data_IF_108774188480
#
_entry.id   IF_108774188480
#
_cell.length_a   1.000
_cell.length_b   1.000
_cell.length_c   1.000
_cell.angle_alpha   90.00
_cell.angle_beta   90.00
_cell.angle_gamma   90.00
#
_symmetry.space_group_name_H-M   'P 1'
#
loop_
_entity.id
_entity.type
_entity.pdbx_description
1 polymer ?
#
# COMPACT_ATOMS: atom_id res chain seq x y z
N UNK A 1 -14.07 -16.85 -15.59
CA UNK A 1 -12.93 -16.15 -15.13
C UNK A 1 -13.81 -14.94 -14.77
N UNK A 2 -13.29 -14.40 -13.62
CA UNK A 2 -13.61 -12.99 -12.68
C UNK A 2 -13.18 -12.04 -13.93
N UNK A 3 -14.25 -10.93 -13.80
CA UNK A 3 -13.63 -9.79 -14.60
C UNK A 3 -13.66 -8.81 -13.45
N UNK A 4 -11.98 -7.77 -13.27
CA UNK A 4 -11.93 -6.73 -13.08
C UNK A 4 -11.65 -5.49 -13.43
N UNK A 5 -12.55 -4.64 -12.68
CA UNK A 5 -12.66 -3.45 -13.11
C UNK A 5 -11.92 -1.93 -12.23
N UNK A 6 -10.98 -1.06 -12.93
CA UNK A 6 -10.61 -0.04 -11.93
C UNK A 6 -11.79 0.94 -12.53
N UNK A 7 -12.61 2.05 -11.77
CA UNK A 7 -14.02 2.80 -12.27
C UNK A 7 -13.21 3.83 -11.34
N UNK A 8 -13.36 4.99 -12.15
CA UNK A 8 -13.26 6.31 -11.62
C UNK A 8 -13.77 7.22 -12.32
N UNK A 9 -14.43 8.56 -12.28
CA UNK A 9 -15.18 9.58 -13.03
C UNK A 9 -14.57 10.87 -12.33
N UNK A 10 -13.87 12.02 -13.26
CA UNK A 10 -13.46 12.62 -12.34
C UNK A 10 -13.23 14.42 -13.35
N UNK A 11 -13.18 15.33 -12.88
CA UNK A 11 -12.96 16.45 -13.46
C UNK A 11 -12.11 17.43 -13.59
N UNK A 12 -10.94 17.68 -14.56
CA UNK A 12 -10.09 18.68 -14.40
C UNK A 12 -10.52 20.10 -14.94
N UNK A 13 -10.68 21.20 -14.46
CA UNK A 13 -10.32 22.65 -14.68
C UNK A 13 -9.24 23.18 -15.43
N UNK A 14 -9.56 23.52 -16.76
CA UNK A 14 -8.47 23.66 -17.77
C UNK A 14 -8.09 25.11 -17.49
N UNK A 15 -9.08 25.91 -17.11
CA UNK A 15 -8.96 27.86 -16.69
C UNK A 15 -9.55 28.51 -17.72
N UNK A 16 -10.02 27.88 -19.00
CA UNK A 16 -10.47 28.12 -20.00
C UNK A 16 -11.16 26.50 -21.02
N UNK A 17 -11.78 27.71 -21.73
CA UNK A 17 -12.70 26.02 -22.92
C UNK A 17 -11.87 25.91 -24.20
N UNK A 18 -11.00 27.00 -24.28
CA UNK A 18 -9.96 26.93 -25.62
C UNK A 18 -8.69 26.00 -24.82
N UNK A 19 -8.86 25.78 -23.89
CA UNK A 19 -7.73 24.78 -23.17
C UNK A 19 -8.18 23.55 -23.07
N UNK A 20 -9.77 23.62 -22.67
CA UNK A 20 -10.32 22.35 -22.50
C UNK A 20 -10.57 21.42 -23.98
N UNK A 21 -10.61 22.07 -24.58
CA UNK A 21 -10.57 21.61 -26.35
C UNK A 21 -9.00 21.43 -26.45
N UNK A 22 -7.87 22.17 -26.50
CA UNK A 22 -6.80 21.67 -26.36
C UNK A 22 -6.07 20.31 -25.61
N UNK A 23 -6.80 20.54 -24.02
CA UNK A 23 -6.58 18.82 -23.48
C UNK A 23 -7.01 17.71 -24.13
N UNK A 24 -8.01 17.47 -24.44
CA UNK A 24 -8.80 16.44 -25.32
C UNK A 24 -8.09 15.85 -26.76
N UNK A 25 -6.97 17.34 -27.44
CA UNK A 25 -6.37 17.56 -28.47
C UNK A 25 -4.99 16.69 -27.70
N UNK A 26 -4.54 17.00 -26.96
CA UNK A 26 -3.12 16.41 -25.77
C UNK A 26 -2.97 14.84 -25.42
N UNK A 27 -4.52 14.18 -25.51
CA UNK A 27 -4.59 13.35 -24.60
C UNK A 27 -4.61 12.28 -26.09
N UNK A 28 -5.33 12.96 -26.95
CA UNK A 28 -4.74 11.68 -28.22
C UNK A 28 -3.54 11.64 -29.05
N UNK A 29 -2.39 12.80 -28.44
CA UNK A 29 -1.36 13.18 -28.44
C UNK A 29 -0.47 12.17 -27.50
N UNK A 30 -1.13 11.88 -26.13
CA UNK A 30 -0.71 10.98 -24.93
C UNK A 30 -0.94 8.76 -25.72
N UNK A 31 -2.05 9.28 -26.03
CA UNK A 31 -2.73 7.87 -26.09
C UNK A 31 -1.44 7.24 -27.75
N UNK A 32 -1.12 8.38 -28.32
CA UNK A 32 -0.42 7.80 -29.34
C UNK A 32 1.41 7.68 -28.54
N UNK A 33 1.54 8.69 -27.75
CA UNK A 33 2.14 8.33 -26.90
C UNK A 33 2.94 6.83 -25.98
N UNK A 34 1.93 6.57 -25.96
CA UNK A 34 1.61 5.41 -24.60
C UNK A 34 2.05 4.04 -25.53
N UNK A 35 0.87 3.56 -26.76
CA UNK A 35 1.31 2.97 -27.97
C UNK A 35 2.42 2.70 -28.38
N UNK A 36 3.29 3.57 -28.23
CA UNK A 36 4.80 3.88 -28.78
C UNK A 36 5.62 3.14 -28.12
N UNK A 37 5.35 2.97 -26.60
CA UNK A 37 5.92 2.33 -25.28
C UNK A 37 5.11 1.13 -25.24
N UNK A 38 4.32 0.44 -26.04
CA UNK A 38 3.50 -0.86 -26.14
C UNK A 38 2.67 -0.72 -24.67
N UNK A 39 2.49 0.25 -24.55
CA UNK A 39 0.96 0.76 -23.69
C UNK A 39 -0.01 0.67 -24.06
N UNK A 40 -0.88 1.22 -23.08
CA UNK A 40 -2.85 1.70 -23.43
C UNK A 40 -3.06 2.79 -22.33
N UNK A 41 -3.49 3.96 -22.71
CA UNK A 41 -3.79 5.29 -21.92
C UNK A 41 -5.02 4.40 -21.15
N UNK A 42 -5.89 3.65 -21.32
CA UNK A 42 -7.21 3.33 -20.23
C UNK A 42 -7.74 4.31 -19.52
N UNK A 43 -8.40 5.64 -20.13
CA UNK A 43 -8.85 6.33 -19.52
C UNK A 43 -9.56 7.20 -20.94
N UNK A 44 -11.06 7.40 -20.99
CA UNK A 44 -11.34 8.88 -22.10
C UNK A 44 -11.49 10.07 -21.21
N UNK A 45 -11.47 10.94 -22.50
CA UNK A 45 -11.11 12.97 -21.89
C UNK A 45 -12.56 13.32 -22.66
N UNK A 46 -13.32 14.25 -22.25
CA UNK A 46 -14.43 14.23 -23.17
C UNK A 46 -14.29 16.15 -22.94
N UNK A 47 -14.58 17.23 -23.32
CA UNK A 47 -15.07 18.44 -22.84
C UNK A 47 -16.16 18.39 -22.08
N UNK A 48 -16.24 18.71 -20.69
CA UNK A 48 -17.24 18.99 -19.76
C UNK A 48 -17.25 20.59 -19.56
N UNK A 49 -18.07 21.33 -20.57
CA UNK A 49 -18.82 22.79 -20.40
C UNK A 49 -19.84 23.15 -19.35
N UNK A 50 -19.09 23.10 -18.00
CA UNK A 50 -20.69 23.42 -16.98
C UNK A 50 -20.97 25.17 -17.15
N UNK A 51 -22.50 25.40 -16.90
CA UNK A 51 -22.25 26.96 -17.26
C UNK A 51 -21.32 28.17 -16.57
N UNK A 52 -21.30 27.22 -14.70
CA UNK A 52 -20.45 28.29 -13.78
C UNK A 52 -19.60 28.31 -14.04
N UNK A 53 -18.72 27.31 -14.35
CA UNK A 53 -17.52 26.70 -14.61
C UNK A 53 -17.15 25.86 -15.90
N UNK A 54 -17.16 27.05 -16.83
CA UNK A 54 -16.40 26.92 -18.07
C UNK A 54 -15.23 26.19 -18.08
N UNK A 55 -14.76 25.67 -19.27
CA UNK A 55 -13.54 24.81 -19.53
C UNK A 55 -12.75 24.05 -18.62
N UNK A 56 -14.08 22.81 -17.92
CA UNK A 56 -13.59 21.38 -17.75
C UNK A 56 -13.45 20.67 -18.71
N UNK A 57 -12.54 19.76 -18.82
CA UNK A 57 -12.77 18.24 -19.32
C UNK A 57 -13.24 17.24 -17.74
N UNK A 58 -14.07 16.15 -18.55
CA UNK A 58 -14.72 14.83 -17.85
C UNK A 58 -13.21 13.61 -18.50
N UNK A 59 -12.87 13.31 -16.75
CA UNK A 59 -11.88 11.83 -17.59
C UNK A 59 -12.20 10.93 -16.73
N UNK A 60 -12.53 10.08 -17.54
CA UNK A 60 -13.35 8.93 -16.63
C UNK A 60 -12.82 7.32 -17.03
N UNK A 61 -12.95 6.42 -16.48
CA UNK A 61 -12.41 4.60 -16.88
C UNK A 61 -13.09 4.05 -18.07
N UNK A 62 -13.45 4.68 -18.69
CA UNK A 62 -14.50 4.39 -20.33
C UNK A 62 -15.08 2.69 -20.04
N UNK A 63 -15.04 1.57 -20.26
CA UNK A 63 -14.94 0.22 -19.96
C UNK A 63 -14.65 -0.53 -18.67
N UNK A 64 -14.33 0.28 -17.84
CA UNK A 64 -13.35 0.00 -16.89
C UNK A 64 -12.30 -0.42 -16.63
N UNK A 65 -11.78 -0.33 -17.59
CA UNK A 65 -9.80 -0.91 -17.31
C UNK A 65 -8.97 0.32 -16.65
N UNK A 66 -9.98 0.96 -16.23
CA UNK A 66 -9.10 2.18 -15.46
C UNK A 66 -7.87 2.45 -15.16
N UNK A 67 -7.07 2.86 -15.33
CA UNK A 67 -5.66 3.19 -15.02
C UNK A 67 -5.16 4.75 -14.23
N UNK A 68 -4.99 4.67 -13.21
CA UNK A 68 -5.04 5.91 -12.10
C UNK A 68 -3.72 6.59 -12.67
N UNK A 69 -2.32 5.74 -12.43
CA UNK A 69 -1.57 6.34 -13.29
C UNK A 69 -1.43 6.98 -14.51
N UNK A 70 -2.02 6.65 -15.32
CA UNK A 70 -2.24 7.02 -16.44
C UNK A 70 -2.98 8.75 -16.32
N UNK A 71 -4.37 8.30 -15.64
CA UNK A 71 -4.03 10.22 -15.24
C UNK A 71 -3.27 10.66 -14.53
N UNK A 72 -3.25 10.48 -13.68
CA UNK A 72 -2.00 11.47 -12.89
C UNK A 72 -1.16 12.02 -14.05
N UNK A 73 -0.36 11.24 -14.87
CA UNK A 73 0.76 11.64 -15.74
C UNK A 73 -0.50 12.42 -16.64
N UNK A 74 -1.29 12.11 -17.17
CA UNK A 74 -2.20 13.24 -17.48
C UNK A 74 -2.11 14.45 -17.63
N UNK A 75 -3.09 14.71 -16.22
CA UNK A 75 -3.56 16.20 -15.79
C UNK A 75 -2.26 16.74 -15.00
N UNK A 76 -0.88 16.22 -14.83
CA UNK A 76 0.29 16.57 -14.66
C UNK A 76 0.99 17.05 -15.71
N UNK A 77 0.52 16.85 -17.33
CA UNK A 77 0.99 17.07 -18.38
C UNK A 77 -0.12 18.32 -18.81
N UNK A 78 -1.00 18.01 -18.72
CA UNK A 78 -2.51 19.32 -18.68
C UNK A 78 -1.82 20.68 -17.55
N UNK A 79 -1.63 20.40 -16.38
CA UNK A 79 -0.74 21.13 -15.62
C UNK A 79 0.34 22.02 -16.37
N UNK A 80 1.50 21.37 -16.64
CA UNK A 80 2.59 21.91 -17.50
C UNK A 80 2.23 22.92 -18.36
N UNK A 81 1.38 22.33 -19.19
CA UNK A 81 0.98 22.61 -20.86
C UNK A 81 0.15 24.21 -20.74
N UNK A 82 -0.84 23.84 -19.60
CA UNK A 82 -1.53 25.41 -19.07
C UNK A 82 -1.67 26.16 -18.29
N UNK A 83 -0.15 25.72 -17.43
CA UNK A 83 0.34 26.84 -15.80
C UNK A 83 -1.22 26.33 -14.87
N UNK A 84 -1.44 25.08 -15.02
CA UNK A 84 -2.94 25.59 -13.99
C UNK A 84 -1.88 24.98 -12.55
N UNK A 85 -2.80 25.48 -11.39
CA UNK A 85 -2.17 25.91 -10.11
C UNK A 85 -2.91 25.66 -9.00
N UNK A 86 -3.00 25.04 -8.04
CA UNK A 86 -3.23 24.85 -6.91
C UNK A 86 -3.33 23.56 -6.34
N UNK A 87 -4.50 22.64 -6.17
CA UNK A 87 -4.33 21.01 -5.47
C UNK A 87 -5.80 20.38 -6.64
N UNK A 88 -5.57 19.42 -6.64
CA UNK A 88 -6.35 18.52 -7.63
C UNK A 88 -6.26 17.19 -7.06
N UNK A 89 -7.60 16.73 -7.34
CA UNK A 89 -7.24 14.95 -6.66
C UNK A 89 -8.76 14.31 -7.20
N UNK A 90 -8.74 12.79 -7.36
CA UNK A 90 -9.79 11.90 -7.86
C UNK A 90 -9.54 11.21 -7.03
N UNK A 91 -10.55 9.91 -6.69
CA UNK A 91 -11.04 8.73 -6.12
C UNK A 91 -10.79 7.90 -7.11
N UNK A 92 -10.69 6.52 -6.87
CA UNK A 92 -11.03 5.29 -8.19
C UNK A 92 -11.38 4.12 -6.75
N UNK A 93 -12.19 3.49 -7.48
CA UNK A 93 -12.32 2.19 -7.32
C UNK A 93 -11.82 0.90 -7.82
N UNK A 94 -11.66 -0.31 -7.03
CA UNK A 94 -11.68 -1.60 -7.80
C UNK A 94 -13.28 -2.61 -7.45
N UNK A 95 -13.21 -2.92 -8.30
CA UNK A 95 -14.78 -3.94 -8.34
C UNK A 95 -14.26 -5.35 -8.91
N UNK A 96 -14.74 -5.76 -9.01
CA UNK A 96 -14.81 -8.01 -9.54
C UNK A 96 -16.32 -8.00 -9.61
N UNK A 97 -16.64 -8.65 -10.65
CA UNK A 97 -17.90 -9.38 -11.15
C UNK A 97 -18.52 -10.63 -10.13
N UNK A 98 -17.40 -11.12 -9.53
CA UNK A 98 -17.42 -12.20 -8.51
C UNK A 98 -16.83 -11.68 -7.37
N UNK A 99 -17.09 -12.62 -5.81
CA UNK A 99 -16.74 -12.42 -4.17
C UNK A 99 -15.55 -13.21 -4.50
N UNK A 100 -13.95 -12.42 -4.43
CA UNK A 100 -12.94 -12.84 -4.47
C UNK A 100 -12.16 -12.00 -3.67
N UNK A 101 -11.34 -12.52 -2.83
CA UNK A 101 -10.60 -11.90 -1.90
C UNK A 101 -9.45 -11.13 -2.35
N UNK A 102 -9.96 -10.28 -1.50
CA UNK A 102 -9.09 -8.77 -2.10
C UNK A 102 -8.81 -8.46 -3.21
N UNK A 103 -10.42 -8.92 -3.83
CA UNK A 103 -10.44 -8.00 -5.47
C UNK A 103 -11.76 -6.48 -5.41
N UNK A 104 -11.44 -6.47 -4.38
CA UNK A 104 -12.16 -4.61 -3.78
C UNK A 104 -11.09 -3.75 -3.20
N UNK A 105 -11.72 -2.48 -3.57
CA UNK A 105 -10.84 -1.77 -2.79
C UNK A 105 -10.79 0.18 -3.68
N UNK A 106 -9.81 0.20 -3.73
CA UNK A 106 -9.50 1.45 -4.33
C UNK A 106 -8.55 2.57 -4.08
N UNK A 107 -8.79 4.18 -4.32
CA UNK A 107 -7.29 4.35 -3.83
C UNK A 107 -8.04 6.21 -4.47
N UNK A 108 -7.53 6.68 -3.62
CA UNK A 108 -7.39 8.63 -4.17
C UNK A 108 -6.01 9.15 -4.17
N UNK A 109 -5.63 10.22 -4.82
CA UNK A 109 -4.68 10.79 -5.21
C UNK A 109 -4.90 12.52 -5.03
N UNK A 110 -3.80 13.09 -4.66
CA UNK A 110 -3.73 14.94 -4.35
C UNK A 110 -2.43 15.16 -5.26
N UNK A 111 -2.54 16.15 -6.18
CA UNK A 111 -1.55 16.82 -6.59
C UNK A 111 -1.69 18.00 -6.32
N UNK A 112 -0.60 18.69 -6.44
CA UNK A 112 0.04 19.89 -6.29
C UNK A 112 0.15 20.76 -8.31
N UNK A 113 -0.61 21.23 -8.66
CA UNK A 113 -0.91 21.17 -9.99
C UNK A 113 0.31 22.43 -10.59
N UNK A 114 0.56 23.43 -9.74
CA UNK A 114 1.93 24.35 -9.66
C UNK A 114 3.19 23.66 -9.48
N UNK A 115 3.64 22.96 -8.65
CA UNK A 115 4.27 21.92 -8.53
C UNK A 115 4.81 20.87 -9.30
N UNK A 116 3.87 19.96 -10.25
CA UNK A 116 3.60 19.23 -11.18
C UNK A 116 4.17 17.84 -9.96
N UNK A 117 3.25 17.93 -8.99
CA UNK A 117 3.82 16.38 -7.92
C UNK A 117 2.71 16.18 -7.29
N UNK A 118 2.52 14.47 -7.24
CA UNK A 118 1.69 14.26 -6.04
C UNK A 118 2.08 14.33 -4.64
N UNK A 119 1.07 15.21 -3.91
CA UNK A 119 1.37 15.42 -2.95
C UNK A 119 0.57 15.02 -1.11
N UNK A 120 -0.27 13.65 -1.98
CA UNK A 120 -0.77 12.82 -0.97
C UNK A 120 -1.69 11.53 -1.89
N UNK A 121 -1.34 10.33 -1.21
CA UNK A 121 -2.28 9.18 -1.84
C UNK A 121 -2.55 8.36 -1.02
N UNK A 122 -3.44 7.69 -1.10
CA UNK A 122 -4.40 7.11 -0.10
C UNK A 122 -4.52 5.81 -0.72
N UNK A 123 -4.58 4.30 -0.03
CA UNK A 123 -4.86 2.73 -0.88
C UNK A 123 -5.30 2.55 0.10
N UNK A 124 -6.74 2.02 -0.04
CA UNK A 124 -7.39 1.20 0.59
C UNK A 124 -7.00 0.06 1.62
N UNK A 125 -6.09 -0.99 0.59
CA UNK A 125 -5.39 -2.15 1.41
C UNK A 125 -4.26 -1.75 1.96
N UNK A 126 -3.36 -0.43 1.95
CA UNK A 126 -2.22 -0.39 2.52
C UNK A 126 -2.76 0.40 3.90
N UNK A 127 -4.05 0.97 3.86
CA UNK A 127 -4.55 1.70 5.03
C UNK A 127 -5.36 0.30 6.15
N UNK A 128 -6.16 -0.66 5.45
CA UNK A 128 -6.45 -1.52 6.35
C UNK A 128 -5.56 -2.20 6.67
N UNK A 129 -4.28 -2.59 6.18
CA UNK A 129 -2.73 -3.33 6.66
C UNK A 129 -2.16 -2.50 8.02
N UNK A 130 -2.21 -1.41 7.57
CA UNK A 130 -1.77 -0.50 8.57
C UNK A 130 -2.40 -0.06 10.22
N UNK A 131 -3.97 -0.22 9.74
CA UNK A 131 -4.60 -0.52 10.69
C UNK A 131 -4.68 -1.71 11.69
N UNK A 132 -4.46 -2.80 10.89
CA UNK A 132 -4.81 -4.48 11.35
C UNK A 132 -3.39 -4.40 12.41
N UNK A 133 -2.12 -3.87 11.35
CA UNK A 133 -1.02 -3.89 12.40
C UNK A 133 -0.73 -2.91 13.50
N UNK A 134 -1.38 -1.80 13.29
CA UNK A 134 -1.28 -0.70 14.36
C UNK A 134 -1.96 -1.25 16.09
N UNK A 135 -2.77 -2.50 16.10
CA UNK A 135 -2.41 -2.90 17.52
C UNK A 135 -1.53 -4.15 17.63
N UNK A 136 -0.72 -4.06 16.67
CA UNK A 136 0.22 -5.37 17.11
C UNK A 136 1.31 -4.95 17.97
N UNK A 137 1.49 -6.11 18.65
CA UNK A 137 2.85 -5.56 19.38
C UNK A 137 4.18 -6.98 19.46
N UNK A 138 5.23 -7.06 19.62
CA UNK A 138 6.20 -7.18 19.53
C UNK A 138 6.74 -7.50 20.89
N UNK A 139 7.70 -8.34 20.74
CA UNK A 139 9.03 -8.19 21.91
C UNK A 139 10.85 -9.16 21.17
N UNK A 140 11.63 -8.71 21.48
CA UNK A 140 12.78 -9.70 21.05
C UNK A 140 13.34 -10.52 21.95
N UNK A 141 13.62 -11.69 21.33
CA UNK A 141 13.91 -12.76 21.93
C UNK A 141 14.94 -13.62 21.53
N UNK A 142 16.04 -14.01 21.91
CA UNK A 142 17.02 -14.77 21.67
C UNK A 142 17.19 -16.19 22.44
N UNK A 143 16.56 -17.46 21.60
CA UNK A 143 17.22 -18.45 22.30
C UNK A 143 18.50 -19.32 23.20
N UNK A 144 19.24 -18.67 22.32
CA UNK A 144 20.83 -18.86 23.16
C UNK A 144 21.01 -18.09 24.66
N UNK A 145 20.33 -16.61 24.60
CA UNK A 145 20.31 -15.64 25.73
C UNK A 145 19.43 -16.46 26.57
N UNK A 146 18.29 -17.10 26.22
CA UNK A 146 17.18 -17.34 26.94
C UNK A 146 18.07 -19.15 28.29
N UNK A 147 18.70 -19.33 26.90
CA UNK A 147 19.27 -20.69 27.73
C UNK A 147 20.60 -20.66 28.84
N UNK A 148 21.40 -19.53 28.15
CA UNK A 148 22.11 -19.17 29.21
C UNK A 148 22.05 -18.39 30.62
N UNK A 149 21.01 -17.53 30.38
CA UNK A 149 20.69 -16.61 30.97
C UNK A 149 19.30 -17.10 32.36
N UNK A 150 19.63 -18.43 32.18
CA UNK A 150 18.62 -19.08 33.44
C UNK A 150 17.17 -18.46 32.78
N UNK A 151 16.67 -18.17 31.38
CA UNK A 151 15.28 -18.27 31.03
C UNK A 151 15.14 -16.31 30.64
N UNK A 152 16.22 -15.83 31.01
CA UNK A 152 16.31 -14.35 30.28
C UNK A 152 17.01 -14.18 28.91
N UNK A 153 16.09 -14.53 28.00
CA UNK A 153 15.89 -14.55 26.69
C UNK A 153 15.53 -13.01 26.06
N UNK A 154 14.45 -12.53 26.93
CA UNK A 154 14.15 -11.53 26.18
C UNK A 154 14.22 -10.00 26.53
N UNK A 155 14.81 -8.87 25.11
CA UNK A 155 15.33 -7.48 25.28
C UNK A 155 14.94 -6.71 26.27
N UNK A 156 14.65 -5.64 27.13
CA UNK A 156 14.68 -4.79 27.48
C UNK A 156 15.89 -3.31 27.43
N UNK A 157 15.38 -2.61 26.84
CA UNK A 157 16.15 -1.10 26.30
C UNK A 157 16.65 -0.12 27.89
N UNK A 158 16.51 -0.95 28.56
CA UNK A 158 17.39 -0.14 29.95
C UNK A 158 17.98 -1.06 30.28
N UNK A 159 17.58 -2.56 30.66
CA UNK A 159 18.42 -3.63 31.14
C UNK A 159 19.28 -4.58 30.79
N UNK A 160 18.72 -4.65 28.99
CA UNK A 160 19.46 -5.80 28.23
C UNK A 160 18.89 -7.23 27.86
N UNK A 161 19.14 -8.06 28.22
CA UNK A 161 18.41 -9.06 28.14
C UNK A 161 18.03 -9.58 29.58
N UNK A 162 16.41 -9.92 29.49
CA UNK A 162 15.59 -9.54 31.12
C UNK A 162 14.86 -11.24 30.86
N UNK A 163 13.85 -11.23 31.82
CA UNK A 163 12.78 -12.36 31.76
C UNK A 163 11.85 -11.64 31.24
N UNK A 164 10.82 -12.55 30.98
CA UNK A 164 9.79 -12.27 30.29
C UNK A 164 8.74 -10.98 30.66
N UNK A 165 8.56 -11.29 31.75
CA UNK A 165 8.08 -9.73 32.73
C UNK A 165 8.50 -8.71 32.45
N UNK A 166 10.11 -8.48 32.36
CA UNK A 166 10.88 -7.22 32.24
C UNK A 166 10.81 -6.97 31.39
N UNK A 167 10.63 -7.52 29.84
CA UNK A 167 11.46 -7.20 28.72
C UNK A 167 10.32 -6.20 27.87
N UNK A 168 10.67 -4.97 27.38
CA UNK A 168 10.78 -4.27 26.33
C UNK A 168 9.23 -4.74 25.44
N UNK A 169 7.86 -3.67 25.39
CA UNK A 169 6.85 -4.81 24.43
C UNK A 169 6.87 -3.33 23.20
N UNK A 170 7.51 -3.82 22.23
CA UNK A 170 7.70 -2.32 21.05
C UNK A 170 6.27 -3.04 20.57
N UNK A 171 5.63 -1.27 19.78
CA UNK A 171 4.68 -1.72 18.74
C UNK A 171 5.12 -1.44 17.21
N UNK A 172 4.15 -2.05 16.76
CA UNK A 172 4.63 -2.89 15.27
C UNK A 172 5.24 -1.70 14.11
N UNK A 173 4.70 -0.66 14.28
CA UNK A 173 5.86 0.63 13.93
C UNK A 173 6.95 0.74 13.80
N UNK A 174 7.16 0.27 14.86
CA UNK A 174 8.90 0.15 15.38
C UNK A 174 9.92 -0.64 14.87
N UNK A 175 8.78 -1.66 14.10
CA UNK A 175 9.69 -3.49 13.81
C UNK A 175 10.53 -2.68 12.71
N UNK A 176 10.04 -1.76 11.69
CA UNK A 176 11.07 -1.71 10.11
C UNK A 176 11.91 -0.85 11.06
N UNK A 177 12.29 0.06 11.73
CA UNK A 177 13.43 0.72 12.18
C UNK A 177 14.24 0.19 13.08
N UNK A 178 13.84 -0.66 14.24
CA UNK A 178 14.14 -1.45 15.11
C UNK A 178 15.67 -2.08 14.67
N UNK A 179 17.27 -1.84 14.83
CA UNK A 179 17.67 -2.57 14.87
C UNK A 179 17.83 -3.51 15.87
N UNK A 180 17.93 -5.64 16.05
CA UNK A 180 18.05 -6.15 16.30
C UNK A 180 19.35 -6.17 17.71
N UNK A 181 19.31 -6.41 18.69
CA UNK A 181 20.36 -6.13 19.88
C UNK A 181 20.95 -7.68 19.53
N UNK A 182 23.13 -7.48 20.09
CA UNK A 182 24.01 -8.71 19.55
C UNK A 182 23.26 -9.54 20.70
N UNK A 183 23.23 -10.74 20.17
CA UNK A 183 22.98 -12.07 20.62
C UNK A 183 23.89 -12.86 21.02
N UNK A 184 23.91 -13.67 22.10
CA UNK A 184 24.81 -14.96 21.56
C UNK A 184 24.53 -15.83 20.53
N UNK A 185 25.07 -16.15 19.68
CA UNK A 185 25.17 -16.26 18.03
C UNK A 185 24.46 -16.24 17.73
N UNK A 186 23.96 -14.71 17.59
CA UNK A 186 23.29 -13.97 16.41
C UNK A 186 21.91 -14.45 16.15
N UNK A 187 21.52 -14.65 17.12
CA UNK A 187 20.08 -15.44 17.02
C UNK A 187 19.04 -14.98 17.50
N UNK A 188 18.98 -13.51 17.77
CA UNK A 188 17.54 -13.04 18.17
C UNK A 188 16.43 -12.50 16.95
N UNK A 189 15.52 -12.63 17.33
CA UNK A 189 14.43 -12.65 16.35
C UNK A 189 13.43 -11.40 17.16
N UNK A 190 12.34 -10.91 16.39
CA UNK A 190 10.92 -10.04 16.83
C UNK A 190 9.93 -11.58 17.09
N UNK A 191 9.55 -11.32 18.17
CA UNK A 191 8.45 -12.23 18.86
C UNK A 191 6.96 -11.69 18.61
N UNK A 192 6.35 -11.70 18.00
CA UNK A 192 4.59 -11.47 18.30
C UNK A 192 3.85 -11.67 18.96
N UNK A 193 3.41 -10.67 19.55
CA UNK A 193 2.94 -11.40 21.48
C UNK A 193 0.91 -11.49 20.49
N UNK A 194 0.32 -12.10 20.76
CA UNK A 194 -0.74 -12.91 20.74
C UNK A 194 -1.95 -12.03 21.38
N UNK A 195 -3.03 -11.97 21.13
CA UNK A 195 -4.04 -11.19 21.78
C UNK A 195 -4.68 -11.09 23.31
N UNK A 196 -3.86 -12.11 24.22
CA UNK A 196 -3.90 -12.83 25.34
C UNK A 196 -2.27 -12.25 25.99
N UNK A 197 -1.48 -11.61 25.83
CA UNK A 197 -0.39 -10.65 26.02
C UNK A 197 1.01 -11.66 26.31
N UNK A 198 0.90 -13.19 25.69
CA UNK A 198 1.49 -14.26 25.45
C UNK A 198 2.60 -14.10 24.14
N UNK A 199 3.83 -14.17 24.23
CA UNK A 199 4.56 -14.28 22.95
C UNK A 199 4.28 -15.26 22.16
N UNK A 200 3.64 -14.99 21.10
CA UNK A 200 3.59 -16.44 19.99
C UNK A 200 4.43 -17.01 19.28
N UNK A 201 5.65 -17.82 20.30
CA UNK A 201 6.37 -18.46 20.58
C UNK A 201 5.79 -20.07 19.57
N UNK A 202 5.74 -19.80 18.43
CA UNK A 202 6.19 -21.31 17.24
C UNK A 202 7.33 -21.73 17.59
N UNK A 203 7.72 -22.55 18.94
CA UNK A 203 8.65 -23.08 19.26
C UNK A 203 8.56 -23.99 18.19
N UNK A 204 9.48 -23.70 17.18
CA UNK A 204 10.28 -24.72 16.34
C UNK A 204 11.28 -25.86 17.09
N UNK A 205 10.30 -26.65 17.76
CA UNK A 205 11.54 -27.44 18.46
C UNK A 205 11.63 -28.07 17.75
N UNK A 206 13.19 -28.45 18.03
CA UNK A 206 14.17 -29.14 16.78
C UNK A 206 13.33 -30.43 16.78
N UNK A 207 13.27 -30.99 15.45
CA UNK A 207 12.56 -32.10 15.18
C UNK A 207 13.37 -33.62 15.80
N UNK A 208 12.31 -33.91 16.47
CA UNK A 208 12.19 -34.78 17.42
C UNK A 208 13.22 -36.16 17.03
N UNK A 209 14.03 -36.58 17.01
CA UNK A 209 14.26 -37.66 16.47
C UNK A 209 14.19 -39.11 17.94
N UNK A 210 12.92 -39.48 17.73
CA UNK A 210 12.40 -40.40 17.48
C UNK A 210 11.07 -40.97 17.60
N UNK A 211 9.97 -40.63 17.06
CA UNK A 211 8.95 -41.66 17.02
C UNK A 211 9.20 -43.29 16.48
N UNK A 212 8.27 -44.26 17.47
CA UNK A 212 8.95 -45.37 16.99
C UNK A 212 7.38 -45.27 15.89
N UNK A 213 7.83 -46.12 14.77
CA UNK A 213 6.83 -46.06 13.33
C UNK A 213 5.53 -47.45 14.03
N UNK A 214 4.89 -47.01 14.31
CA UNK A 214 3.72 -47.82 14.63
C UNK A 214 3.40 -48.36 12.82
N UNK A 215 3.84 -49.80 12.73
CA UNK A 215 3.59 -50.36 11.83
C UNK A 215 2.06 -50.61 11.23
N UNK A 216 2.03 -50.26 9.49
CA UNK A 216 1.12 -50.48 9.03
C UNK A 216 1.09 -52.10 9.11
N UNK A 217 -0.38 -52.69 8.99
CA UNK A 217 -0.85 -54.38 9.16
C UNK A 217 -2.11 -53.83 8.86
N UNK A 218 -2.61 -54.92 7.89
CA UNK A 218 -2.53 -55.13 5.81
C UNK A 218 -3.45 -54.29 5.83
#
# INVERSE_FOLDING_TARGET
MADYSTRFSCRLDTGSTENAARAVRLFAAYERLMARHGDIACFEVETDQMEDSPGGIWIHDGDGMGDPDHVINYVLACAKRFKLRGRWGFSWGYDCSRPILDAFGGGACVLDLGAGEVVGDFHCGDWIDEMIQAGKRFMIYSPNEAQMGQGCGYWSNDDGWVDLNSATIFDWSERKTFCLPASLGNDADRVDIDGDGTPGLEIHLPADADRPKIGTVP
#
